data_IF_602962506123
#
_entry.id   IF_602962506123
#
_cell.length_a   1.000
_cell.length_b   1.000
_cell.length_c   1.000
_cell.angle_alpha   90.00
_cell.angle_beta   90.00
_cell.angle_gamma   90.00
#
_symmetry.space_group_name_H-M   'P 1'
#
loop_
_entity.id
_entity.type
_entity.pdbx_description
1 polymer ?
#
# COMPACT_ATOMS: atom_id res chain seq x y z
N UNK A 1 20.29 16.10 -16.20
CA UNK A 1 19.07 16.22 -16.69
C UNK A 1 18.54 15.99 -17.85
N UNK A 2 17.58 15.06 -17.68
CA UNK A 2 16.78 14.69 -19.03
C UNK A 2 15.64 15.34 -18.63
N UNK A 3 15.32 16.54 -19.89
CA UNK A 3 14.07 17.27 -20.12
C UNK A 3 12.53 16.54 -19.87
N UNK A 4 11.81 16.90 -18.74
CA UNK A 4 10.29 16.54 -18.80
C UNK A 4 9.96 17.32 -19.47
N UNK A 5 9.89 16.29 -20.86
CA UNK A 5 9.12 17.11 -22.05
C UNK A 5 8.24 16.34 -22.77
N UNK A 6 7.26 16.17 -22.41
CA UNK A 6 6.26 15.51 -22.89
C UNK A 6 5.15 15.70 -21.76
N UNK A 7 4.05 16.41 -22.30
CA UNK A 7 2.49 17.14 -21.79
C UNK A 7 2.20 15.33 -21.55
N UNK A 8 2.11 14.72 -20.31
CA UNK A 8 2.08 13.50 -19.88
C UNK A 8 0.68 13.87 -19.14
N UNK A 9 -0.24 13.84 -19.52
CA UNK A 9 -1.59 14.31 -19.05
C UNK A 9 -1.96 13.55 -17.72
N UNK A 10 -0.82 13.63 -16.49
CA UNK A 10 -1.51 12.76 -15.30
C UNK A 10 -2.14 13.75 -14.61
N UNK A 11 -2.83 13.14 -13.93
CA UNK A 11 -4.06 14.32 -13.46
C UNK A 11 -4.07 13.48 -11.81
N UNK A 12 -3.99 13.90 -10.80
CA UNK A 12 -4.31 13.34 -8.87
C UNK A 12 -6.12 14.00 -9.12
N UNK A 13 -6.64 12.87 -8.67
CA UNK A 13 -8.01 13.24 -7.98
C UNK A 13 -7.89 12.54 -6.57
N UNK A 14 -8.18 13.45 -5.84
CA UNK A 14 -8.69 12.94 -4.16
C UNK A 14 -9.67 11.71 -4.26
N UNK A 15 -9.39 10.16 -3.73
CA UNK A 15 -10.18 9.44 -3.25
C UNK A 15 -11.70 10.13 -2.52
N UNK A 16 -12.92 9.59 -2.73
CA UNK A 16 -13.99 9.84 -2.30
C UNK A 16 -15.03 8.60 -2.12
N UNK A 17 -16.05 8.48 -1.34
CA UNK A 17 -16.59 7.14 -0.82
C UNK A 17 -17.41 6.75 -2.58
N UNK A 18 -17.94 7.63 -2.88
CA UNK A 18 -18.61 7.48 -4.28
C UNK A 18 -17.75 6.90 -5.62
N UNK A 19 -16.01 6.38 -5.19
CA UNK A 19 -15.03 5.87 -5.90
C UNK A 19 -14.73 4.00 -5.50
N UNK A 20 -15.38 4.03 -4.17
CA UNK A 20 -14.93 2.77 -3.52
C UNK A 20 -14.84 1.42 -4.68
N UNK A 21 -15.87 1.16 -5.64
CA UNK A 21 -16.05 -0.37 -6.28
C UNK A 21 -15.00 0.21 -6.97
N UNK A 22 -14.61 1.61 -7.65
CA UNK A 22 -13.53 1.63 -8.96
C UNK A 22 -12.04 1.56 -7.94
N UNK A 23 -12.01 2.48 -7.26
CA UNK A 23 -10.94 1.71 -6.03
C UNK A 23 -10.73 0.22 -5.79
N UNK A 24 -11.60 -0.41 -5.19
CA UNK A 24 -11.37 -2.16 -4.96
C UNK A 24 -11.22 -2.62 -6.48
N UNK A 25 -11.84 -2.55 -7.44
CA UNK A 25 -11.39 -3.44 -8.82
C UNK A 25 -10.46 -2.70 -8.92
N UNK A 26 -9.32 -1.77 -8.97
CA UNK A 26 -8.33 -1.48 -9.55
C UNK A 26 -7.28 -2.33 -8.85
N UNK A 27 -7.34 -2.16 -7.51
CA UNK A 27 -6.69 -3.00 -6.03
C UNK A 27 -6.59 -4.22 -6.46
N UNK A 28 -7.63 -5.44 -6.92
CA UNK A 28 -7.95 -6.59 -7.48
C UNK A 28 -7.24 -6.71 -8.23
N UNK A 29 -7.13 -5.97 -9.93
CA UNK A 29 -6.33 -6.05 -10.76
C UNK A 29 -5.07 -5.23 -10.86
N UNK A 30 -4.56 -4.85 -9.90
CA UNK A 30 -3.14 -4.40 -10.11
C UNK A 30 -2.15 -5.17 -10.10
N UNK A 31 -0.62 -4.57 -10.54
CA UNK A 31 0.53 -5.86 -10.38
C UNK A 31 0.72 -5.81 -8.79
N UNK A 32 0.24 -4.59 -7.74
CA UNK A 32 1.24 -5.44 -6.40
C UNK A 32 -0.06 -4.77 -5.49
N UNK A 33 -1.29 -5.02 -5.49
CA UNK A 33 -2.14 -4.82 -5.16
C UNK A 33 -2.76 -5.69 -3.54
N UNK A 34 -2.50 -5.77 -2.31
CA UNK A 34 -3.34 -6.94 -1.81
C UNK A 34 -4.85 -6.42 -0.60
N UNK A 35 -5.02 -7.28 0.36
CA UNK A 35 -6.35 -6.98 0.65
C UNK A 35 -6.49 -5.79 1.31
N UNK A 36 -5.30 -5.67 2.14
CA UNK A 36 -4.87 -4.47 2.83
C UNK A 36 -5.55 -3.08 2.31
N UNK A 37 -5.14 -2.85 1.05
CA UNK A 37 -5.51 -2.21 0.29
C UNK A 37 -7.12 -1.64 -0.49
N UNK A 38 -7.83 -2.48 0.38
CA UNK A 38 -9.36 -2.66 0.16
C UNK A 38 -9.63 -1.92 0.61
N UNK A 39 -10.94 -1.08 0.51
CA UNK A 39 -11.70 0.08 0.73
C UNK A 39 -12.37 -0.54 2.16
N UNK A 40 -12.97 -1.51 2.44
CA UNK A 40 -13.30 -2.18 3.89
C UNK A 40 -12.33 -2.38 4.55
N UNK A 41 -11.15 -2.79 4.52
CA UNK A 41 -10.06 -2.74 5.52
C UNK A 41 -9.30 -1.93 5.94
N UNK A 42 -9.10 -0.65 4.73
CA UNK A 42 -8.52 0.83 4.80
C UNK A 42 -10.05 1.43 6.07
N UNK A 43 -11.25 1.33 5.61
CA UNK A 43 -12.15 2.60 6.33
C UNK A 43 -12.53 2.05 7.67
N UNK A 44 -12.42 0.57 8.07
CA UNK A 44 -12.18 0.17 9.61
C UNK A 44 -11.26 1.21 10.57
N UNK A 45 -10.43 1.58 9.96
CA UNK A 45 -9.77 2.37 10.63
C UNK A 45 -9.82 3.93 10.68
N UNK A 46 -10.81 4.07 9.93
CA UNK A 46 -11.00 5.76 9.42
C UNK A 46 -11.03 6.34 10.81
N UNK A 47 -11.52 5.99 11.45
CA UNK A 47 -11.64 6.96 13.36
C UNK A 47 -10.26 7.61 13.41
N UNK A 48 -9.29 6.66 12.98
CA UNK A 48 -7.51 6.94 14.05
C UNK A 48 -7.39 7.55 12.90
N UNK A 49 -7.32 7.47 11.23
CA UNK A 49 -6.57 7.63 10.27
C UNK A 49 -7.06 9.02 9.47
N UNK A 50 -6.84 10.42 8.90
CA UNK A 50 -7.67 11.13 8.30
C UNK A 50 -7.34 10.59 6.46
N UNK A 51 -8.12 10.16 6.58
CA UNK A 51 -7.86 9.84 4.87
C UNK A 51 -7.87 10.78 4.02
N UNK A 52 -6.57 10.69 2.93
CA UNK A 52 -6.24 11.23 2.02
C UNK A 52 -5.35 10.53 0.46
N UNK A 53 -6.34 9.36 0.92
CA UNK A 53 -6.09 8.65 -0.62
C UNK A 53 -5.98 9.07 -2.17
N UNK A 54 -4.60 8.87 -2.69
CA UNK A 54 -4.94 9.49 -4.10
C UNK A 54 -5.52 8.66 -5.17
N UNK A 55 -5.80 8.72 -6.70
CA UNK A 55 -5.98 8.40 -7.80
C UNK A 55 -5.15 9.08 -8.55
N UNK A 56 -4.38 8.35 -9.27
CA UNK A 56 -3.69 8.84 -10.52
C UNK A 56 -3.98 8.19 -12.01
N UNK A 57 -4.67 9.58 -12.87
CA UNK A 57 -4.87 9.26 -13.77
C UNK A 57 -3.99 9.41 -14.89
N UNK A 58 -3.78 8.71 -16.44
CA UNK A 58 -3.58 9.44 -17.75
C UNK A 58 -4.15 9.47 -18.76
N UNK A 59 -4.64 10.36 -19.60
CA UNK A 59 -5.68 10.48 -20.55
C UNK A 59 -7.06 9.54 -19.91
N UNK A 60 -7.47 9.60 -18.93
CA UNK A 60 -8.77 9.38 -18.59
C UNK A 60 -8.69 7.89 -17.55
N UNK A 61 -7.73 7.28 -17.95
CA UNK A 61 -7.29 5.65 -17.34
C UNK A 61 -6.52 6.09 -15.95
N UNK A 62 -6.90 4.84 -15.28
CA UNK A 62 -6.58 4.86 -14.00
C UNK A 62 -5.05 4.04 -13.97
N UNK A 63 -4.36 4.65 -13.66
CA UNK A 63 -2.94 3.96 -13.97
C UNK A 63 -2.38 3.66 -12.17
N UNK A 64 -2.42 4.69 -11.08
CA UNK A 64 -2.46 3.91 -10.25
C UNK A 64 -2.52 4.43 -8.86
N UNK A 65 -3.21 4.20 -8.11
CA UNK A 65 -3.29 4.33 -6.22
C UNK A 65 -2.48 4.72 -5.27
N UNK A 66 -2.88 5.37 -4.52
CA UNK A 66 -2.04 5.74 -3.26
C UNK A 66 -2.55 5.88 -2.09
N UNK A 67 -2.76 4.94 -1.18
CA UNK A 67 -3.49 4.65 0.26
C UNK A 67 -2.40 5.87 0.88
N UNK A 68 -2.92 7.06 1.37
CA UNK A 68 -2.71 7.77 2.03
C UNK A 68 -3.21 8.54 3.31
N UNK A 69 -2.77 8.99 4.45
CA UNK A 69 -3.45 9.79 5.69
C UNK A 69 -2.24 10.52 5.94
N UNK A 70 -2.48 11.87 6.33
CA UNK A 70 -2.13 13.17 6.89
C UNK A 70 -1.63 13.17 8.64
N UNK A 71 -0.77 12.83 9.43
CA UNK A 71 -1.14 13.59 10.53
C UNK A 71 0.21 14.59 10.31
N UNK A 72 -0.17 15.90 11.17
CA UNK A 72 0.85 17.16 11.52
C UNK A 72 0.94 17.37 9.81
N UNK A 73 2.55 18.01 9.70
CA UNK A 73 2.62 18.01 8.86
C UNK A 73 3.21 17.33 7.62
N UNK A 74 2.85 15.88 8.25
CA UNK A 74 3.97 14.47 7.43
C UNK A 74 2.23 14.03 6.80
N UNK A 75 2.82 13.58 5.44
CA UNK A 75 1.94 12.51 4.33
C UNK A 75 2.79 11.35 4.74
N UNK A 76 1.71 9.94 5.15
CA UNK A 76 1.94 8.50 4.98
C UNK A 76 1.64 8.08 3.84
N UNK A 77 1.86 7.46 3.52
CA UNK A 77 1.93 6.34 2.64
C UNK A 77 0.76 4.86 3.18
N UNK A 78 0.20 5.35 3.80
CA UNK A 78 -0.64 4.78 4.66
C UNK A 78 0.18 4.23 6.12
N UNK A 79 -0.10 5.47 7.50
CA UNK A 79 0.11 5.34 8.55
C UNK A 79 -0.69 3.89 9.34
N UNK A 80 -1.53 3.13 9.30
CA UNK A 80 -2.13 2.48 10.15
C UNK A 80 -2.21 0.75 9.24
N UNK A 81 -1.66 1.01 8.01
CA UNK A 81 -0.98 -0.34 7.53
C UNK A 81 0.32 -0.75 7.37
N UNK A 82 0.48 -2.29 7.54
CA UNK A 82 1.67 -3.17 7.62
C UNK A 82 2.28 -2.30 6.70
N UNK A 83 2.20 -1.95 5.37
CA UNK A 83 3.22 -1.56 4.44
C UNK A 83 1.71 -0.78 3.59
N UNK A 84 2.57 -0.03 2.65
CA UNK A 84 1.81 1.09 1.40
C UNK A 84 2.14 1.09 0.66
N UNK A 85 2.65 2.80 -0.02
CA UNK A 85 2.93 2.87 -1.37
C UNK A 85 1.98 3.16 -2.54
N UNK A 86 2.46 2.72 -3.79
CA UNK A 86 1.76 3.48 -5.17
C UNK A 86 1.44 1.73 -5.53
N UNK A 87 0.39 1.31 -5.66
CA UNK A 87 -0.37 0.36 -6.36
C UNK A 87 -0.69 0.04 -7.50
N UNK A 88 -0.01 -0.14 -8.14
CA UNK A 88 0.34 0.36 -10.07
C UNK A 88 -0.64 -0.91 -10.82
N UNK A 89 -1.28 -0.35 -12.07
CA UNK A 89 -1.82 -0.75 -13.25
C UNK A 89 -0.39 -1.81 -14.26
N UNK A 90 -0.93 -2.96 -14.83
CA UNK A 90 0.22 -3.05 -15.44
C UNK A 90 0.80 -2.86 -16.84
N UNK A 91 -0.17 -0.84 -17.02
CA UNK A 91 0.35 -0.10 -17.50
C UNK A 91 1.20 0.90 -17.30
N UNK A 92 1.29 0.77 -16.12
CA UNK A 92 2.45 1.69 -15.43
C UNK A 92 4.05 1.46 -15.37
N UNK A 93 4.43 2.11 -16.15
CA UNK A 93 5.82 2.31 -17.02
C UNK A 93 6.58 3.17 -15.72
N UNK A 94 8.14 2.88 -15.61
CA UNK A 94 8.95 3.54 -14.57
C UNK A 94 8.48 4.80 -14.94
N UNK A 95 8.64 5.79 -16.58
CA UNK A 95 8.64 6.87 -16.61
C UNK A 95 7.15 7.39 -16.43
N UNK A 96 5.87 6.66 -16.13
CA UNK A 96 4.74 7.00 -15.79
C UNK A 96 4.70 7.20 -14.10
N UNK A 97 5.64 6.27 -13.25
CA UNK A 97 5.66 5.99 -11.97
C UNK A 97 6.43 7.51 -11.39
N UNK A 98 7.76 7.36 -11.99
CA UNK A 98 8.37 8.64 -11.78
C UNK A 98 7.67 10.25 -12.04
N UNK A 99 6.69 10.64 -13.03
CA UNK A 99 6.31 11.55 -13.12
C UNK A 99 5.27 11.66 -12.09
N UNK A 100 4.49 10.52 -11.57
CA UNK A 100 3.94 10.06 -10.77
C UNK A 100 4.04 10.93 -9.15
N UNK A 101 4.99 10.48 -9.17
CA UNK A 101 5.81 11.09 -7.79
C UNK A 101 6.31 12.21 -8.12
N UNK A 102 6.74 12.84 -8.75
CA UNK A 102 6.51 14.67 -8.88
C UNK A 102 6.06 15.20 -8.98
N UNK A 103 4.20 14.85 -9.58
CA UNK A 103 2.71 15.14 -9.42
C UNK A 103 2.74 15.19 -8.12
N UNK A 104 2.91 14.11 -7.37
CA UNK A 104 2.69 14.30 -6.06
C UNK A 104 3.34 14.74 -5.13
N UNK A 105 4.77 14.96 -5.18
CA UNK A 105 5.71 16.15 -4.57
C UNK A 105 4.84 17.67 -4.69
N UNK A 106 4.74 17.90 -6.14
CA UNK A 106 3.83 19.41 -6.46
C UNK A 106 2.66 19.32 -6.06
N UNK A 107 2.15 18.47 -6.00
CA UNK A 107 0.45 18.39 -5.27
C UNK A 107 0.52 18.48 -3.64
N UNK A 108 1.42 17.88 -2.71
CA UNK A 108 1.47 17.77 -1.70
C UNK A 108 1.99 19.06 -0.78
N UNK A 109 3.24 19.95 -1.95
CA UNK A 109 3.56 20.93 -1.28
C UNK A 109 2.89 22.10 -1.54
N UNK A 110 1.68 21.90 -2.45
CA UNK A 110 0.58 23.17 -2.60
C UNK A 110 -0.58 22.77 -1.41
N UNK A 111 -0.59 21.40 -0.24
CA UNK A 111 -1.03 21.60 0.46
C UNK A 111 -0.91 22.23 1.41
N UNK A 112 -1.77 22.90 2.43
CA UNK A 112 -1.27 23.65 3.45
C UNK A 112 -0.87 22.86 4.70
N UNK A 113 0.23 22.74 5.20
CA UNK A 113 0.88 22.28 6.03
C UNK A 113 2.09 20.55 6.05
N UNK A 114 1.55 20.33 4.73
CA UNK A 114 2.55 18.96 4.40
C UNK A 114 4.42 19.22 4.01
N UNK A 115 5.15 18.85 4.98
CA UNK A 115 6.36 19.31 5.03
C UNK A 115 7.25 18.00 4.31
N UNK A 116 6.71 17.22 4.69
CA UNK A 116 7.02 16.06 4.63
C UNK A 116 6.31 14.52 4.06
N UNK A 117 7.14 13.50 3.26
CA UNK A 117 6.66 12.21 2.77
C UNK A 117 7.13 11.06 3.34
N UNK A 118 6.26 10.41 4.18
CA UNK A 118 6.78 8.73 4.79
C UNK A 118 6.25 8.30 3.77
N UNK A 119 6.97 7.27 2.75
CA UNK A 119 6.83 6.11 2.12
C UNK A 119 7.06 5.02 2.19
N UNK A 120 6.24 3.74 2.48
CA UNK A 120 6.70 2.62 2.95
C UNK A 120 6.20 1.84 1.47
N UNK A 121 7.11 1.29 1.40
CA UNK A 121 7.24 0.35 -0.22
C UNK A 121 6.83 -0.96 0.66
N UNK A 122 5.31 -1.79 -0.77
CA UNK A 122 4.78 -3.06 -0.64
C UNK A 122 5.87 -3.96 -0.66
N UNK A 123 6.53 -5.22 0.01
CA UNK A 123 6.99 -5.74 -0.20
C UNK A 123 7.06 -6.97 -1.62
N UNK A 124 8.11 -7.10 -2.02
CA UNK A 124 8.02 -7.35 -3.35
C UNK A 124 7.95 -8.88 -3.44
N UNK A 125 7.81 -9.81 -2.40
CA UNK A 125 7.13 -11.36 -2.49
C UNK A 125 5.47 -11.31 -2.42
N UNK A 126 4.67 -9.83 -2.25
CA UNK A 126 3.52 -9.53 -2.19
C UNK A 126 2.62 -9.36 -3.66
N UNK A 127 3.93 -9.07 -4.06
CA UNK A 127 3.60 -9.09 -5.41
C UNK A 127 3.04 -9.53 -7.02
N UNK A 128 2.07 -9.75 -7.32
CA UNK A 128 1.45 -10.53 -8.10
C UNK A 128 2.12 -10.49 -9.53
N UNK A 129 3.26 -8.65 -10.15
CA UNK A 129 4.11 -8.99 -11.08
C UNK A 129 4.94 -8.38 -10.56
N UNK A 130 6.22 -8.29 -10.55
CA UNK A 130 7.61 -7.65 -10.27
C UNK A 130 7.45 -6.36 -10.52
N UNK A 131 7.41 -5.18 -9.81
CA UNK A 131 7.33 -4.04 -9.73
C UNK A 131 8.03 -2.97 -8.49
N UNK A 132 8.69 -3.05 -9.23
CA UNK A 132 10.06 -1.62 -8.11
C UNK A 132 10.19 -0.32 -8.70
N UNK A 133 8.96 0.16 -9.85
CA UNK A 133 9.14 1.22 -10.37
C UNK A 133 9.46 2.43 -9.40
N UNK A 134 8.59 2.53 -8.00
CA UNK A 134 8.63 3.43 -6.83
C UNK A 134 9.88 3.22 -6.51
N UNK A 135 10.39 1.89 -5.83
CA UNK A 135 12.00 2.53 -5.67
C UNK A 135 12.73 3.07 -6.66
N UNK A 136 12.95 3.00 -8.11
CA UNK A 136 13.94 3.69 -9.14
C UNK A 136 13.20 4.76 -8.71
N UNK A 137 11.77 5.45 -8.30
CA UNK A 137 11.36 6.81 -8.42
C UNK A 137 12.13 7.68 -7.07
N UNK A 138 12.20 6.66 -6.15
CA UNK A 138 12.66 7.10 -3.95
C UNK A 138 14.22 7.46 -4.70
N UNK A 139 14.75 6.76 -5.73
CA UNK A 139 15.98 6.83 -5.70
C UNK A 139 16.17 8.42 -6.25
N UNK A 140 15.80 8.29 -7.44
CA UNK A 140 15.92 9.70 -8.33
C UNK A 140 15.46 10.79 -7.63
N UNK A 141 14.68 10.78 -6.50
CA UNK A 141 14.32 11.82 -5.79
C UNK A 141 14.99 12.01 -4.76
N UNK A 142 16.40 11.25 -4.49
CA UNK A 142 17.48 11.31 -3.66
C UNK A 142 16.09 11.13 -2.13
N UNK A 143 15.34 10.35 -2.04
CA UNK A 143 14.65 9.76 -0.74
C UNK A 143 15.30 9.01 -0.04
N UNK A 144 15.26 9.30 1.01
CA UNK A 144 16.31 8.87 2.44
C UNK A 144 15.66 7.64 3.04
N UNK A 145 16.35 6.74 2.50
CA UNK A 145 15.63 5.21 3.59
C UNK A 145 16.04 5.59 5.18
N UNK A 146 14.66 5.48 5.81
CA UNK A 146 14.59 5.51 7.64
C UNK A 146 14.96 4.66 7.82
N UNK A 147 14.22 3.58 7.73
CA UNK A 147 14.03 2.15 8.32
C UNK A 147 13.65 1.01 7.35
N UNK A 148 14.16 -0.25 7.58
CA UNK A 148 13.61 -1.02 6.92
C UNK A 148 13.80 -2.85 7.48
N UNK A 149 12.86 -2.95 7.86
CA UNK A 149 12.28 -4.32 8.39
C UNK A 149 12.55 -5.39 7.75
N UNK A 150 12.70 -6.94 8.61
CA UNK A 150 13.17 -7.87 7.93
C UNK A 150 11.76 -8.93 8.55
N UNK A 151 11.08 -9.42 7.65
CA UNK A 151 9.78 -10.12 7.90
C UNK A 151 10.07 -12.12 7.40
N UNK A 152 9.70 -12.72 8.36
CA UNK A 152 9.67 -14.03 8.26
C UNK A 152 8.33 -14.33 7.44
N UNK A 153 8.68 -15.06 6.27
CA UNK A 153 7.62 -15.78 5.28
C UNK A 153 7.26 -16.80 5.52
N UNK A 154 6.29 -17.88 5.86
CA UNK A 154 6.21 -19.42 5.66
C UNK A 154 5.19 -19.97 4.53
N UNK A 155 5.35 -20.53 3.70
CA UNK A 155 4.98 -20.97 2.62
C UNK A 155 4.38 -22.09 3.01
N UNK A 156 3.06 -22.29 3.18
CA UNK A 156 2.39 -23.41 3.97
C UNK A 156 2.49 -25.10 3.05
N UNK A 157 2.38 -24.60 2.18
CA UNK A 157 2.78 -26.45 1.00
C UNK A 157 4.14 -26.40 1.03
N UNK A 158 5.39 -25.86 1.81
CA UNK A 158 6.31 -26.38 2.06
C UNK A 158 6.72 -27.20 3.61
N UNK A 159 5.49 -27.15 3.91
CA UNK A 159 5.43 -27.86 5.91
C UNK A 159 6.73 -27.73 6.34
N UNK A 160 6.75 -26.98 7.41
CA UNK A 160 7.60 -26.54 8.28
C UNK A 160 7.08 -27.45 9.12
N UNK A 161 8.21 -28.48 9.95
CA UNK A 161 7.95 -28.86 11.03
C UNK A 161 8.06 -27.91 11.98
N UNK A 162 6.92 -27.70 12.97
CA UNK A 162 6.68 -27.27 14.10
C UNK A 162 8.35 -27.10 15.08
N UNK A 163 9.06 -26.28 15.59
CA UNK A 163 9.70 -26.14 16.81
C UNK A 163 9.17 -27.26 18.06
N UNK A 164 10.00 -27.73 18.87
CA UNK A 164 9.60 -28.96 20.34
C UNK A 164 8.91 -27.80 21.20
N UNK A 165 9.38 -26.57 20.77
CA UNK A 165 8.74 -25.75 21.97
C UNK A 165 7.36 -25.25 21.06
N UNK A 166 6.90 -25.21 19.90
CA UNK A 166 5.65 -25.02 20.04
C UNK A 166 4.86 -26.15 19.36
N UNK A 167 5.35 -27.15 19.10
CA UNK A 167 4.63 -28.77 19.96
C UNK A 167 4.08 -29.10 20.94
N UNK A 168 4.76 -28.58 21.92
CA UNK A 168 4.56 -28.95 23.61
C UNK A 168 3.33 -27.42 23.57
N UNK A 169 3.49 -26.33 23.38
CA UNK A 169 2.46 -25.27 23.16
C UNK A 169 1.03 -26.05 23.12
N UNK A 170 0.98 -26.44 21.73
CA UNK A 170 -0.09 -26.69 20.81
C UNK A 170 -0.77 -28.05 21.60
N UNK A 171 0.15 -28.68 22.54
CA UNK A 171 -0.37 -30.38 22.79
C UNK A 171 -1.59 -29.37 24.40
N UNK A 172 -0.62 -28.46 25.17
CA UNK A 172 -1.07 -27.44 26.04
C UNK A 172 -2.11 -26.68 26.04
N UNK A 173 -2.93 -26.22 24.53
CA UNK A 173 -3.29 -25.78 23.91
C UNK A 173 -4.77 -27.24 23.89
N UNK A 174 -4.37 -28.30 23.26
CA UNK A 174 -5.47 -29.35 23.27
C UNK A 174 -6.02 -29.62 24.33
N UNK A 175 -5.07 -29.63 25.53
CA UNK A 175 -5.49 -30.46 26.87
C UNK A 175 -6.74 -29.11 27.76
N UNK A 176 -6.24 -27.86 27.03
CA UNK A 176 -7.48 -26.88 28.17
C UNK A 176 -8.21 -26.97 27.33
N UNK A 177 -8.59 -28.08 26.24
CA UNK A 177 -10.08 -27.60 25.46
C UNK A 177 -10.14 -26.12 24.90
N UNK A 178 -8.85 -26.13 24.35
CA UNK A 178 -9.37 -24.92 22.84
C UNK A 178 -9.26 -25.04 21.83
N UNK A 179 -10.33 -24.64 21.17
CA UNK A 179 -10.57 -24.94 19.19
C UNK A 179 -10.33 -23.71 18.26
N UNK A 180 -10.00 -23.95 17.69
CA UNK A 180 -9.81 -23.09 16.34
C UNK A 180 -11.52 -23.66 15.58
N UNK A 181 -12.36 -22.40 15.32
CA UNK A 181 -12.97 -22.53 14.29
C UNK A 181 -13.75 -21.31 13.54
N UNK A 182 -14.16 -21.75 12.18
CA UNK A 182 -14.09 -20.31 11.59
C UNK A 182 -16.03 -19.79 11.90
N UNK A 183 -15.70 -18.67 12.51
CA UNK A 183 -17.24 -18.12 12.95
C UNK A 183 -17.35 -17.31 12.09
N UNK A 184 -18.07 -16.54 11.75
CA UNK A 184 -18.73 -15.48 10.71
C UNK A 184 -19.65 -14.37 12.15
N UNK A 185 -19.66 -14.88 12.88
CA UNK A 185 -20.61 -13.65 13.85
C UNK A 185 -19.38 -12.99 14.91
N UNK A 186 -19.59 -12.21 14.44
CA UNK A 186 -18.90 -11.04 14.96
C UNK A 186 -19.08 -10.29 16.37
N UNK A 187 -20.58 -11.04 16.68
CA UNK A 187 -21.16 -9.96 17.85
C UNK A 187 -20.79 -10.57 19.16
N UNK A 188 -20.06 -11.00 19.75
CA UNK A 188 -19.30 -11.77 20.90
C UNK A 188 -18.32 -11.34 21.65
#
# INVERSE_FOLDING_TARGET
MIPVTQDLQLNIVRYTAEQKTVWDSFVATSKNGTFLFMRDYMDYHADRFADHSLMFYKGGRLIALLPGNESDDTYYSHGGLTYGGFILSYHATATVVLEAFYLLCRYLKGTAGVGRIVYRTIPFIYHNYPSEEDLYALFRLNARLTERKISSVVIPEKGYPFSTLRRRKLKQARNHGLKVCQDENFDA
#
